data_IF_314462060021
#
_entry.id   IF_314462060021
#
_cell.length_a   1.000
_cell.length_b   1.000
_cell.length_c   1.000
_cell.angle_alpha   90.00
_cell.angle_beta   90.00
_cell.angle_gamma   90.00
#
_symmetry.space_group_name_H-M   'P 1'
#
loop_
_entity.id
_entity.type
_entity.pdbx_description
1 polymer ?
#
# COMPACT_ATOMS: atom_id res chain seq x y z
N UNK A 1 52.77 31.08 -38.73
CA UNK A 1 52.97 29.55 -38.51
C UNK A 1 52.37 28.96 -38.89
N UNK A 2 51.95 27.53 -40.21
CA UNK A 2 51.01 27.24 -40.51
C UNK A 2 49.80 26.58 -39.78
N UNK A 3 48.94 26.57 -39.49
CA UNK A 3 47.85 25.45 -39.04
C UNK A 3 47.14 24.34 -39.72
N UNK A 4 47.45 23.21 -39.82
CA UNK A 4 47.02 22.06 -40.66
C UNK A 4 45.95 21.40 -40.24
N UNK A 5 44.98 21.17 -40.97
CA UNK A 5 43.55 20.81 -40.12
C UNK A 5 43.07 19.38 -40.64
N UNK A 6 42.52 18.82 -39.61
CA UNK A 6 41.93 17.32 -39.45
C UNK A 6 40.61 17.35 -40.01
N UNK A 7 40.40 16.12 -40.60
CA UNK A 7 39.20 15.92 -41.58
C UNK A 7 38.21 15.51 -40.30
N UNK A 8 36.74 16.25 -40.86
CA UNK A 8 35.31 15.13 -40.45
C UNK A 8 35.64 13.72 -41.74
N UNK A 9 35.08 12.38 -40.73
CA UNK A 9 34.77 11.25 -41.59
C UNK A 9 33.42 11.34 -41.02
N UNK A 10 32.50 11.30 -42.01
CA UNK A 10 30.82 10.61 -41.17
C UNK A 10 30.82 9.16 -41.85
N UNK A 11 30.78 8.29 -40.78
CA UNK A 11 30.00 6.81 -41.20
C UNK A 11 28.16 7.13 -41.68
N UNK A 12 27.82 6.67 -43.21
CA UNK A 12 27.04 6.51 -43.40
C UNK A 12 26.16 4.89 -42.95
N UNK A 13 25.42 5.48 -42.46
CA UNK A 13 24.08 4.00 -41.93
C UNK A 13 23.50 3.88 -43.28
N UNK A 14 23.47 2.07 -43.42
CA UNK A 14 22.40 1.47 -44.52
C UNK A 14 20.83 1.82 -43.91
N UNK A 15 20.11 2.17 -45.02
CA UNK A 15 18.31 2.27 -44.79
C UNK A 15 18.41 0.54 -44.58
N UNK A 16 18.05 -0.31 -43.66
CA UNK A 16 17.19 -1.59 -43.58
C UNK A 16 15.78 -1.68 -43.64
N UNK A 17 15.20 -1.82 -44.43
CA UNK A 17 13.64 -1.85 -45.16
C UNK A 17 12.99 -3.40 -43.72
N UNK A 18 11.94 -2.62 -43.18
CA UNK A 18 10.94 -2.96 -42.56
C UNK A 18 10.06 -4.14 -42.59
N UNK A 19 10.28 -4.93 -43.32
CA UNK A 19 9.29 -5.92 -43.93
C UNK A 19 8.32 -6.30 -42.72
N UNK A 20 7.04 -6.46 -43.29
CA UNK A 20 6.03 -6.30 -42.11
C UNK A 20 5.57 -8.14 -41.50
N UNK A 21 5.44 -8.16 -40.44
CA UNK A 21 5.31 -9.01 -39.71
C UNK A 21 3.53 -9.03 -39.30
N UNK A 22 2.87 -9.61 -39.94
CA UNK A 22 1.13 -9.87 -39.53
C UNK A 22 1.38 -10.75 -38.36
N UNK A 23 1.51 -10.47 -37.46
CA UNK A 23 0.66 -11.05 -36.14
C UNK A 23 -0.47 -11.49 -36.03
N UNK A 24 -0.95 -12.59 -36.28
CA UNK A 24 -2.12 -13.26 -35.99
C UNK A 24 -2.26 -13.09 -34.52
N UNK A 25 -3.35 -12.98 -34.78
CA UNK A 25 -4.12 -12.95 -32.96
C UNK A 25 -5.10 -14.77 -32.32
N UNK A 26 -4.35 -15.20 -31.55
CA UNK A 26 -5.24 -16.34 -31.22
C UNK A 26 -6.30 -16.12 -30.57
N UNK A 27 -7.45 -16.52 -31.10
CA UNK A 27 -8.43 -16.37 -30.20
C UNK A 27 -8.41 -16.99 -28.70
N UNK A 28 -9.19 -16.47 -28.07
CA UNK A 28 -9.43 -17.28 -26.67
C UNK A 28 -10.43 -18.40 -26.91
N UNK A 29 -10.02 -19.00 -26.43
CA UNK A 29 -10.76 -20.62 -26.42
C UNK A 29 -11.40 -20.79 -25.16
N UNK A 30 -12.73 -20.82 -25.17
CA UNK A 30 -13.49 -20.98 -24.13
C UNK A 30 -13.32 -22.27 -23.89
N UNK A 31 -12.91 -22.34 -21.85
CA UNK A 31 -13.06 -23.58 -21.81
C UNK A 31 -14.38 -24.50 -21.38
N UNK A 32 -14.01 -25.59 -21.33
CA UNK A 32 -14.88 -26.34 -21.41
C UNK A 32 -15.81 -26.85 -19.72
N UNK A 33 -17.16 -26.56 -19.97
CA UNK A 33 -17.94 -27.25 -18.27
C UNK A 33 -17.76 -28.44 -18.30
N UNK A 34 -17.46 -28.78 -16.97
CA UNK A 34 -17.03 -30.33 -16.92
C UNK A 34 -18.57 -30.46 -15.94
N UNK A 35 -19.43 -31.00 -16.11
CA UNK A 35 -20.31 -31.49 -14.79
C UNK A 35 -19.85 -32.75 -14.63
N UNK A 36 -19.84 -33.08 -13.91
CA UNK A 36 -19.85 -34.53 -12.62
C UNK A 36 -20.17 -34.43 -11.07
N UNK A 37 -20.58 -35.65 -10.61
CA UNK A 37 -21.41 -35.24 -9.43
C UNK A 37 -20.46 -34.67 -8.27
N UNK A 38 -21.88 -35.21 -7.33
CA UNK A 38 -21.55 -34.66 -5.53
C UNK A 38 -21.25 -35.70 -5.38
N UNK A 39 -19.99 -35.14 -4.33
CA UNK A 39 -20.28 -35.88 -2.44
C UNK A 39 -18.91 -35.97 -2.51
N UNK A 40 -18.35 -34.89 -1.62
CA UNK A 40 -17.51 -34.61 -0.79
C UNK A 40 -16.99 -33.92 0.24
N UNK A 41 -16.73 -34.26 1.61
CA UNK A 41 -17.11 -33.71 2.59
C UNK A 41 -15.96 -32.44 2.21
N UNK A 42 -17.10 -31.11 2.65
CA UNK A 42 -16.71 -29.94 2.95
C UNK A 42 -15.28 -29.97 3.41
N UNK A 43 -14.06 -29.39 2.82
CA UNK A 43 -13.05 -28.95 3.54
C UNK A 43 -13.21 -27.41 4.35
N UNK A 44 -12.56 -27.20 5.34
CA UNK A 44 -12.51 -26.22 6.24
C UNK A 44 -12.65 -24.84 5.57
N UNK A 45 -13.45 -23.80 6.18
CA UNK A 45 -13.73 -22.52 4.99
C UNK A 45 -12.58 -22.51 4.96
N UNK A 46 -11.99 -22.25 3.84
CA UNK A 46 -11.22 -21.09 2.86
C UNK A 46 -10.97 -19.54 3.66
N UNK A 47 -10.53 -18.84 4.04
CA UNK A 47 -10.02 -17.58 4.44
C UNK A 47 -10.74 -16.88 3.67
N UNK A 48 -12.06 -15.62 3.73
CA UNK A 48 -13.11 -15.06 3.30
C UNK A 48 -11.90 -14.34 2.26
N UNK A 49 -11.96 -14.20 0.96
CA UNK A 49 -11.74 -13.56 -0.35
C UNK A 49 -11.80 -12.00 0.49
N UNK A 50 -11.08 -11.19 0.26
CA UNK A 50 -11.69 -9.65 0.30
C UNK A 50 -12.54 -9.55 -0.11
N UNK A 51 -13.42 -8.41 0.83
CA UNK A 51 -14.82 -8.15 -0.28
C UNK A 51 -14.66 -7.55 -1.41
N UNK A 52 -15.45 -8.05 -2.05
CA UNK A 52 -15.76 -8.01 -3.28
C UNK A 52 -16.72 -6.57 -3.89
N UNK A 53 -16.54 -5.93 -2.64
CA UNK A 53 -17.57 -4.80 -2.94
C UNK A 53 -16.63 -3.01 -2.80
N UNK A 54 -15.78 -3.11 -3.34
CA UNK A 54 -14.50 -2.38 -2.52
C UNK A 54 -14.83 -1.17 -3.37
N UNK A 55 -15.62 -0.51 -4.10
CA UNK A 55 -16.23 0.84 -4.76
C UNK A 55 -16.81 1.92 -4.54
N UNK A 56 -16.71 2.91 -4.04
CA UNK A 56 -17.05 4.24 -2.73
C UNK A 56 -18.04 4.78 -4.20
N UNK A 57 -19.22 4.91 -3.55
CA UNK A 57 -19.80 5.79 -4.56
C UNK A 57 -19.54 7.29 -4.48
N UNK A 58 -18.81 7.33 -3.42
CA UNK A 58 -18.71 9.19 -3.02
C UNK A 58 -17.63 9.00 -2.24
N UNK A 59 -16.60 9.87 -2.19
CA UNK A 59 -15.31 10.19 -1.22
C UNK A 59 -15.26 11.31 -1.30
N UNK A 60 -14.30 11.61 0.13
CA UNK A 60 -13.62 12.58 0.58
C UNK A 60 -11.88 12.51 0.39
N UNK A 61 -11.50 13.72 -0.50
CA UNK A 61 -10.16 13.25 -0.52
C UNK A 61 -9.16 13.99 0.58
N UNK A 62 -8.41 13.47 1.13
CA UNK A 62 -7.21 14.08 1.64
C UNK A 62 -5.74 13.92 1.40
N UNK A 63 -5.75 14.37 1.09
CA UNK A 63 -3.71 15.30 0.42
C UNK A 63 -2.97 15.94 1.40
N UNK A 64 -1.52 15.88 0.93
CA UNK A 64 -0.59 16.75 1.46
C UNK A 64 -1.08 18.07 0.59
N UNK A 65 -0.67 19.29 1.54
CA UNK A 65 -0.42 20.17 0.48
C UNK A 65 0.59 19.95 -0.40
N UNK A 66 0.31 21.13 -1.38
CA UNK A 66 0.87 20.85 -2.95
C UNK A 66 2.45 21.30 -2.79
N UNK A 67 2.65 22.07 -1.71
CA UNK A 67 3.89 22.73 -1.19
C UNK A 67 4.52 21.54 0.13
N UNK A 68 5.52 20.80 -0.34
CA UNK A 68 6.10 19.87 0.68
C UNK A 68 6.41 20.19 1.57
N UNK A 69 5.56 20.53 3.26
CA UNK A 69 6.27 20.92 4.43
C UNK A 69 7.38 20.12 5.00
N UNK A 70 7.52 19.32 4.53
CA UNK A 70 8.45 18.12 5.37
C UNK A 70 9.15 17.57 4.03
N UNK A 71 10.91 17.48 4.39
CA UNK A 71 11.98 16.79 3.49
C UNK A 71 12.16 15.52 4.63
N UNK A 72 12.28 14.65 2.81
CA UNK A 72 12.53 13.37 3.53
C UNK A 72 11.66 12.21 2.56
N UNK A 73 11.56 10.69 3.23
CA UNK A 73 10.47 10.08 2.52
C UNK A 73 9.38 10.03 2.92
N UNK A 74 9.30 10.99 4.02
CA UNK A 74 7.85 10.90 4.20
C UNK A 74 7.25 12.14 4.19
N UNK A 75 7.74 13.47 3.64
CA UNK A 75 7.11 14.24 2.31
C UNK A 75 6.73 13.39 1.36
N UNK A 76 7.67 12.65 0.42
CA UNK A 76 7.63 12.64 -0.79
C UNK A 76 6.37 10.72 -0.86
N UNK A 77 6.30 10.18 -0.52
CA UNK A 77 5.70 8.88 0.03
C UNK A 77 4.32 9.04 0.97
N UNK A 78 3.93 10.55 1.17
CA UNK A 78 3.11 10.64 1.96
C UNK A 78 1.45 11.00 1.77
N UNK A 79 0.88 9.48 1.96
CA UNK A 79 -0.33 8.99 1.31
C UNK A 79 -1.28 9.79 0.95
N UNK A 80 -2.46 9.47 0.02
CA UNK A 80 -3.59 10.07 0.31
C UNK A 80 -4.12 9.00 0.65
N UNK A 81 -5.42 9.96 1.28
CA UNK A 81 -6.49 9.15 2.30
C UNK A 81 -7.87 9.80 0.98
N UNK A 82 -8.92 8.28 1.04
CA UNK A 82 -9.75 8.34 0.42
C UNK A 82 -10.81 7.74 1.20
N UNK A 83 -11.48 8.59 1.81
CA UNK A 83 -12.67 8.46 3.05
C UNK A 83 -14.08 8.33 2.58
N UNK A 84 -14.90 7.59 2.65
CA UNK A 84 -16.36 6.79 2.18
C UNK A 84 -17.29 7.95 2.91
N UNK A 85 -18.16 8.29 2.20
CA UNK A 85 -18.85 9.10 2.86
C UNK A 85 -20.38 8.86 2.42
N UNK A 86 -20.98 8.28 3.46
CA UNK A 86 -22.48 8.13 3.02
C UNK A 86 -23.62 9.01 4.14
N UNK A 87 -24.91 9.37 2.96
CA UNK A 87 -25.61 10.43 2.79
C UNK A 87 -25.34 11.37 2.59
N UNK A 88 -25.92 12.22 2.62
CA UNK A 88 -26.23 13.93 2.22
C UNK A 88 -24.96 14.86 2.21
N UNK A 89 -24.30 15.45 1.50
CA UNK A 89 -23.56 16.72 1.74
C UNK A 89 -23.54 17.53 3.27
N UNK A 90 -22.99 17.75 4.27
CA UNK A 90 -22.91 18.37 4.97
C UNK A 90 -23.58 20.25 5.09
N UNK A 91 -24.30 20.41 5.48
CA UNK A 91 -24.98 22.08 5.32
C UNK A 91 -24.16 22.83 5.31
N UNK A 92 -24.17 23.74 4.41
CA UNK A 92 -23.14 25.04 4.61
C UNK A 92 -22.62 25.65 6.26
N UNK A 93 -21.60 25.73 6.26
CA UNK A 93 -21.36 26.04 7.77
C UNK A 93 -21.33 25.15 8.88
N UNK A 94 -21.14 23.65 8.14
CA UNK A 94 -20.98 22.69 9.25
C UNK A 94 -18.98 22.61 9.18
N UNK A 95 -18.53 22.37 10.72
CA UNK A 95 -17.42 22.57 10.89
C UNK A 95 -16.82 21.24 9.71
N UNK A 96 -15.83 21.44 9.60
CA UNK A 96 -14.96 20.48 8.40
C UNK A 96 -14.04 19.71 9.73
N UNK A 97 -14.36 18.31 9.60
CA UNK A 97 -13.23 17.49 9.94
C UNK A 97 -11.59 17.68 9.57
N UNK A 98 -11.24 17.46 10.39
CA UNK A 98 -9.75 17.38 10.57
C UNK A 98 -8.71 16.40 10.72
N UNK A 99 -8.04 15.98 9.92
CA UNK A 99 -7.25 14.96 9.64
C UNK A 99 -5.48 14.99 10.42
N UNK A 100 -5.40 14.60 11.35
CA UNK A 100 -4.39 14.70 11.89
C UNK A 100 -3.66 13.63 11.83
N UNK A 101 -2.10 14.10 10.66
CA UNK A 101 -1.35 12.87 10.21
C UNK A 101 -0.14 13.37 10.96
N UNK A 102 0.61 12.18 11.61
CA UNK A 102 1.79 11.67 12.15
C UNK A 102 2.93 11.10 11.22
N UNK A 103 4.07 11.63 11.11
CA UNK A 103 5.25 10.83 10.14
C UNK A 103 6.34 10.34 11.28
N UNK A 104 6.78 9.00 10.86
CA UNK A 104 8.10 9.12 11.67
C UNK A 104 9.15 8.42 10.56
N UNK A 105 10.15 8.40 10.39
CA UNK A 105 11.41 7.78 9.80
C UNK A 105 11.93 7.00 10.70
N UNK A 106 12.70 5.41 10.24
CA UNK A 106 13.54 4.85 11.11
C UNK A 106 14.25 3.98 9.96
N UNK A 107 14.92 3.12 10.52
CA UNK A 107 15.20 1.70 9.97
C UNK A 107 15.10 0.02 11.09
N UNK A 108 15.31 -0.85 9.99
CA UNK A 108 14.62 -1.89 11.11
C UNK A 108 15.30 -3.18 9.84
N UNK A 109 16.27 -3.77 11.05
CA UNK A 109 16.95 -5.01 10.15
C UNK A 109 15.79 -5.85 9.76
N UNK A 110 16.22 -6.24 8.71
CA UNK A 110 15.04 -7.16 8.00
C UNK A 110 15.79 -8.23 6.74
N UNK A 111 15.33 -9.74 6.84
CA UNK A 111 16.45 -10.42 5.86
C UNK A 111 17.48 -10.10 5.54
N UNK A 112 18.23 -9.93 6.71
CA UNK A 112 19.80 -10.10 6.71
C UNK A 112 20.33 -8.12 6.25
N UNK A 113 19.46 -7.26 6.31
CA UNK A 113 20.15 -5.86 5.65
C UNK A 113 18.68 -4.93 6.95
N UNK A 114 19.84 -3.88 6.79
CA UNK A 114 19.16 -2.74 7.78
C UNK A 114 17.95 -2.05 6.62
N UNK A 115 17.19 -1.38 6.32
CA UNK A 115 16.21 -1.36 5.41
C UNK A 115 15.49 -0.27 5.94
N UNK A 116 15.25 1.19 5.24
CA UNK A 116 14.52 2.38 6.02
C UNK A 116 13.21 2.03 6.11
N UNK A 117 12.07 2.38 6.77
CA UNK A 117 10.53 2.45 7.13
C UNK A 117 10.16 3.58 7.14
N UNK A 118 9.39 3.64 7.15
CA UNK A 118 8.05 5.08 7.38
C UNK A 118 6.74 4.52 7.65
N UNK A 119 6.48 5.42 9.09
CA UNK A 119 5.56 5.08 9.38
C UNK A 119 4.90 6.12 9.28
N UNK A 120 2.88 6.22 9.17
CA UNK A 120 2.10 7.18 8.66
C UNK A 120 1.28 6.44 10.11
N UNK A 121 0.89 7.50 10.93
CA UNK A 121 -0.27 7.46 11.83
C UNK A 121 -1.34 8.84 11.90
N UNK A 122 -2.77 8.76 11.57
CA UNK A 122 -3.58 9.26 11.42
C UNK A 122 -4.67 9.27 12.18
N UNK A 123 -6.08 10.26 12.77
CA UNK A 123 -6.86 10.26 13.25
C UNK A 123 -7.68 11.32 12.75
N UNK A 124 -8.97 10.87 12.81
CA UNK A 124 -9.89 12.09 12.41
C UNK A 124 -9.88 12.64 13.85
N UNK A 125 -10.40 13.91 13.59
CA UNK A 125 -10.59 15.08 15.14
C UNK A 125 -11.71 15.49 14.74
N UNK A 126 -13.03 14.90 15.58
CA UNK A 126 -14.23 15.87 15.29
C UNK A 126 -14.29 17.67 15.66
N UNK A 127 -14.54 18.15 15.18
CA UNK A 127 -14.39 19.68 14.91
C UNK A 127 -15.66 19.77 16.41
N UNK A 128 -15.54 19.88 17.10
CA UNK A 128 -16.33 20.32 18.82
C UNK A 128 -17.43 19.31 18.66
N UNK A 129 -17.70 18.10 18.74
CA UNK A 129 -19.39 17.62 19.24
C UNK A 129 -19.19 17.16 20.62
N UNK A 130 -19.17 18.05 21.63
CA UNK A 130 -19.79 17.73 22.82
C UNK A 130 -19.67 16.06 23.32
N UNK A 131 -18.25 15.75 23.77
CA UNK A 131 -17.92 15.11 24.78
C UNK A 131 -18.46 13.56 25.22
N UNK A 132 -19.17 13.26 23.96
CA UNK A 132 -20.29 11.93 24.41
C UNK A 132 -19.60 10.60 23.56
N UNK A 133 -18.44 10.48 22.91
CA UNK A 133 -17.93 9.66 22.07
C UNK A 133 -16.59 9.31 22.52
N UNK A 134 -16.23 8.45 22.57
CA UNK A 134 -14.46 7.81 22.59
C UNK A 134 -14.10 8.42 21.44
N UNK A 135 -12.98 9.11 21.34
CA UNK A 135 -12.17 9.54 19.82
C UNK A 135 -11.74 7.95 19.06
N UNK A 136 -11.86 8.50 17.60
CA UNK A 136 -11.59 7.03 16.94
C UNK A 136 -10.76 6.79 16.84
N UNK A 137 -10.35 5.53 16.70
CA UNK A 137 -8.96 4.37 16.78
C UNK A 137 -8.44 5.48 15.86
N UNK A 138 -6.77 5.17 16.12
CA UNK A 138 -5.80 5.50 15.71
C UNK A 138 -5.45 4.17 14.62
N UNK A 139 -4.71 4.92 13.45
CA UNK A 139 -4.83 4.06 12.31
C UNK A 139 -3.49 4.38 11.72
N UNK A 140 -2.67 3.40 10.75
CA UNK A 140 -1.74 3.14 10.13
C UNK A 140 -1.30 3.09 9.26
N UNK A 141 -0.23 3.18 8.15
CA UNK A 141 0.11 2.71 7.73
C UNK A 141 2.01 2.43 7.84
N UNK A 142 2.52 1.00 7.19
CA UNK A 142 4.04 1.21 7.50
C UNK A 142 4.74 0.68 6.26
N UNK A 143 5.62 1.77 5.42
CA UNK A 143 6.11 1.40 4.16
C UNK A 143 7.37 0.98 4.62
N UNK A 144 8.01 0.01 4.48
CA UNK A 144 9.47 -0.76 3.87
C UNK A 144 9.96 -0.14 2.38
N UNK A 145 11.13 0.14 2.94
CA UNK A 145 12.03 0.65 1.42
C UNK A 145 12.91 -0.73 1.55
N UNK A 146 13.45 -0.77 -0.65
CA UNK A 146 14.09 -2.04 -1.05
C UNK A 146 15.62 -1.65 -0.36
N UNK A 147 16.48 -1.83 -1.31
CA UNK A 147 17.88 -1.86 -1.62
C UNK A 147 17.98 -0.62 -2.29
N UNK A 148 17.72 -0.34 -3.15
CA UNK A 148 16.60 0.51 -4.25
C UNK A 148 15.96 1.88 -3.49
N UNK A 149 16.00 1.99 -2.32
CA UNK A 149 14.99 2.79 -1.86
C UNK A 149 13.68 2.95 -2.27
N UNK A 150 13.17 1.68 -3.19
CA UNK A 150 11.68 1.71 -3.39
C UNK A 150 11.12 1.02 -2.46
N UNK A 151 9.40 1.13 -2.33
CA UNK A 151 8.74 0.68 -1.48
C UNK A 151 8.78 -1.07 -1.75
N UNK A 152 8.75 -2.04 -1.22
CA UNK A 152 8.92 -3.51 -1.32
C UNK A 152 7.47 -3.76 -0.14
N UNK A 153 7.09 -3.35 0.67
CA UNK A 153 6.03 -3.64 1.34
C UNK A 153 5.34 -2.64 1.89
N UNK A 154 4.23 -2.56 1.96
CA UNK A 154 3.14 -1.93 2.88
C UNK A 154 2.52 -2.95 4.11
N UNK A 155 2.02 -1.99 5.55
CA UNK A 155 1.49 -2.89 6.45
C UNK A 155 0.21 -2.02 7.08
N UNK A 156 -1.13 -2.02 7.07
CA UNK A 156 -1.86 -1.46 7.75
C UNK A 156 -1.38 -1.68 9.23
N UNK A 157 -1.48 -0.89 10.10
CA UNK A 157 -2.34 -0.67 11.43
C UNK A 157 -3.45 -0.39 11.71
N UNK A 158 -4.16 -0.63 12.64
CA UNK A 158 -5.08 -0.56 13.25
C UNK A 158 -5.64 -0.88 15.01
N UNK A 159 -5.73 -0.26 15.75
CA UNK A 159 -6.24 -0.57 17.22
C UNK A 159 -7.06 -1.54 17.38
N UNK A 160 -7.94 -1.91 16.23
CA UNK A 160 -8.99 -3.08 16.38
C UNK A 160 -8.98 -3.90 15.43
N UNK A 161 -7.89 -3.89 14.66
CA UNK A 161 -7.82 -4.90 13.45
C UNK A 161 -7.00 -6.14 14.08
N UNK A 162 -8.08 -7.06 14.06
CA UNK A 162 -7.43 -8.39 14.66
C UNK A 162 -6.65 -8.60 14.18
N UNK A 163 -6.01 -8.94 12.11
CA UNK A 163 -5.05 -9.13 11.77
C UNK A 163 -4.71 -8.25 10.55
N UNK A 164 -3.47 -7.80 10.34
CA UNK A 164 -2.92 -6.91 9.63
C UNK A 164 -2.89 -6.84 8.37
N UNK A 165 -3.14 -6.24 7.77
CA UNK A 165 -2.97 -6.57 6.02
C UNK A 165 -1.62 -6.21 5.67
N UNK A 166 -0.86 -6.96 4.58
CA UNK A 166 0.46 -6.43 4.01
C UNK A 166 0.06 -6.42 2.59
N UNK A 167 0.93 -5.38 1.78
CA UNK A 167 0.72 -5.51 0.08
C UNK A 167 1.87 -5.29 0.41
N UNK A 168 2.31 -5.80 -1.12
CA UNK A 168 3.48 -6.37 -1.60
C UNK A 168 4.02 -5.90 -2.74
N UNK A 169 5.22 -5.47 -3.25
CA UNK A 169 5.66 -4.90 -4.19
C UNK A 169 5.64 -6.13 -5.77
N UNK A 170 5.26 -6.16 -6.82
CA UNK A 170 5.97 -6.85 -7.33
C UNK A 170 6.71 -7.60 -7.76
N UNK A 171 8.25 -7.10 -7.86
CA UNK A 171 9.08 -7.13 -8.26
C UNK A 171 9.33 -8.28 -7.05
N UNK A 172 8.95 -8.26 -5.41
CA UNK A 172 9.20 -9.02 -4.71
C UNK A 172 8.73 -10.32 -4.82
N UNK A 173 7.84 -10.27 -5.37
CA UNK A 173 6.63 -11.76 -5.65
C UNK A 173 6.84 -12.02 -6.78
N UNK A 174 7.95 -11.36 -7.82
CA UNK A 174 8.40 -12.23 -8.97
C UNK A 174 9.30 -12.78 -8.74
N UNK A 175 10.20 -12.12 -7.47
CA UNK A 175 11.10 -12.50 -6.88
C UNK A 175 11.81 -13.65 -6.63
N UNK A 176 10.41 -14.09 -5.64
CA UNK A 176 10.39 -15.09 -4.64
C UNK A 176 9.88 -15.86 -5.56
N UNK A 177 9.00 -16.11 -6.64
CA UNK A 177 8.68 -16.83 -6.88
C UNK A 177 9.57 -17.58 -8.27
N UNK A 178 10.72 -16.37 -8.92
CA UNK A 178 11.87 -17.54 -9.51
C UNK A 178 12.49 -18.20 -8.06
N UNK A 179 12.88 -17.58 -7.32
CA UNK A 179 13.48 -18.76 -5.82
C UNK A 179 12.82 -19.63 -5.43
N UNK A 180 11.55 -19.47 -5.20
CA UNK A 180 11.10 -21.25 -4.42
C UNK A 180 9.43 -21.67 -5.07
N UNK A 181 9.35 -21.18 -6.62
CA UNK A 181 8.58 -21.55 -6.99
C UNK A 181 7.12 -20.74 -7.12
N UNK A 182 6.10 -21.12 -7.78
CA UNK A 182 4.88 -20.33 -7.88
C UNK A 182 4.21 -20.27 -6.21
N UNK A 183 3.33 -19.61 -6.44
CA UNK A 183 2.06 -20.09 -4.71
C UNK A 183 1.66 -21.24 -4.96
N UNK A 184 1.40 -22.06 -4.38
CA UNK A 184 0.72 -23.15 -3.57
C UNK A 184 -0.16 -23.55 -3.09
N UNK A 185 -1.50 -23.75 -2.83
CA UNK A 185 -2.56 -23.57 -1.51
C UNK A 185 -1.72 -24.65 -0.21
N UNK A 186 -2.20 -23.68 0.60
CA UNK A 186 -2.99 -22.55 1.22
C UNK A 186 -1.93 -21.28 0.89
N UNK A 187 -0.82 -21.20 0.19
CA UNK A 187 -0.26 -20.01 -0.06
C UNK A 187 -0.82 -19.37 -1.35
N UNK A 188 -1.04 -18.17 -1.00
CA UNK A 188 -1.97 -17.38 -2.27
C UNK A 188 -1.14 -16.73 -3.38
N UNK A 189 0.80 -16.21 -2.22
CA UNK A 189 1.39 -15.62 -3.26
C UNK A 189 2.73 -16.56 -2.74
N UNK A 190 3.89 -16.23 -3.98
CA UNK A 190 4.88 -17.08 -3.85
C UNK A 190 6.02 -16.27 -2.81
N UNK A 191 5.79 -14.76 -2.22
CA UNK A 191 6.39 -14.36 -0.96
C UNK A 191 6.26 -15.08 0.22
N UNK A 192 4.57 -15.63 0.59
CA UNK A 192 4.73 -16.37 1.67
C UNK A 192 5.64 -17.50 2.37
N UNK A 193 5.48 -17.45 3.24
CA UNK A 193 6.03 -18.82 4.15
C UNK A 193 4.64 -19.57 4.86
N UNK A 194 4.64 -20.30 4.81
CA UNK A 194 3.67 -21.99 5.08
C UNK A 194 3.36 -21.11 7.02
N UNK A 195 3.81 -19.83 7.63
CA UNK A 195 3.60 -19.37 8.06
C UNK A 195 2.86 -18.22 8.54
N UNK A 196 2.66 -17.85 7.35
CA UNK A 196 1.69 -16.66 6.83
C UNK A 196 0.18 -17.23 7.01
N UNK A 197 -0.07 -19.01 6.37
CA UNK A 197 -1.41 -19.33 5.91
C UNK A 197 -2.00 -19.79 7.05
N UNK A 198 -1.55 -19.74 8.38
CA UNK A 198 -1.68 -20.43 9.77
C UNK A 198 -2.99 -19.65 10.27
N UNK A 199 -4.29 -20.45 10.61
CA UNK A 199 -5.30 -19.77 11.60
C UNK A 199 -4.66 -18.26 12.47
N UNK A 200 -3.60 -18.55 12.95
CA UNK A 200 -3.44 -18.10 14.20
C UNK A 200 -2.61 -16.56 13.45
N UNK A 201 -1.79 -16.80 12.33
CA UNK A 201 -0.85 -15.91 11.81
C UNK A 201 -1.75 -14.55 11.90
N UNK A 202 -0.41 -13.26 12.55
CA UNK A 202 -1.22 -12.06 13.23
C UNK A 202 -1.16 -11.04 12.01
N UNK A 203 -1.04 -11.70 10.54
CA UNK A 203 -1.07 -10.83 8.94
C UNK A 203 -1.04 -11.84 8.44
N UNK A 204 -1.82 -11.42 7.19
CA UNK A 204 -1.76 -12.02 5.98
C UNK A 204 -1.09 -11.34 4.35
N UNK A 205 -1.00 -11.36 2.96
CA UNK A 205 -0.89 -10.99 2.05
C UNK A 205 -2.22 -10.91 1.70
N UNK A 206 -2.92 -9.57 0.89
CA UNK A 206 -3.73 -8.79 0.95
C UNK A 206 -3.66 -8.90 -0.72
N UNK A 207 -2.83 -8.03 -0.76
CA UNK A 207 -2.58 -7.85 -2.50
C UNK A 207 -1.21 -7.71 -3.22
N UNK A 208 -0.62 -7.30 -4.39
CA UNK A 208 0.64 -7.17 -5.01
C UNK A 208 0.27 -5.74 -5.77
N UNK A 209 1.30 -5.02 -5.45
CA UNK A 209 1.57 -3.55 -5.56
C UNK A 209 2.55 -3.53 -6.97
N UNK A 210 1.89 -2.54 -8.16
CA UNK A 210 2.98 -2.27 -9.01
C UNK A 210 4.46 -1.25 -8.73
N UNK A 211 5.30 -1.75 -9.09
CA UNK A 211 6.67 -1.03 -8.87
C UNK A 211 6.94 0.39 -9.41
N UNK A 212 5.95 0.93 -9.36
CA UNK A 212 5.91 2.12 -9.57
C UNK A 212 6.39 3.33 -8.71
N UNK A 213 7.79 4.29 -8.73
CA UNK A 213 7.41 5.38 -8.20
C UNK A 213 6.71 5.92 -7.62
N UNK A 214 6.32 6.34 -6.40
CA UNK A 214 5.21 6.52 -5.99
C UNK A 214 5.24 8.13 -5.37
N UNK A 215 6.00 8.87 -6.47
CA UNK A 215 5.54 10.31 -5.56
C UNK A 215 4.24 10.74 -4.65
N UNK A 216 3.68 11.15 -3.53
CA UNK A 216 2.68 11.08 -3.23
C UNK A 216 2.53 9.81 -2.68
N UNK A 217 3.06 8.67 -2.68
CA UNK A 217 2.59 7.35 -1.81
C UNK A 217 1.52 6.73 -2.43
N UNK A 218 1.28 5.35 -1.44
CA UNK A 218 -0.25 4.78 -1.45
C UNK A 218 -1.80 5.79 -1.26
N UNK A 219 -2.22 5.00 -2.44
CA UNK A 219 -4.04 5.76 -2.07
C UNK A 219 -4.51 4.94 -1.21
N UNK A 220 -5.05 5.34 -0.07
CA UNK A 220 -5.71 4.31 1.60
C UNK A 220 -6.98 4.86 1.24
N UNK A 221 -7.95 3.71 1.02
CA UNK A 221 -9.11 3.94 1.31
C UNK A 221 -9.44 3.78 3.03
N UNK A 222 -10.64 4.38 3.22
CA UNK A 222 -10.62 4.13 4.33
C UNK A 222 -12.72 4.13 5.08
N UNK A 223 -13.50 3.14 5.34
CA UNK A 223 -14.74 3.07 5.27
C UNK A 223 -15.21 4.51 5.85
N UNK A 224 -16.52 4.73 6.36
CA UNK A 224 -17.09 5.86 6.37
C UNK A 224 -16.95 5.35 8.33
N UNK A 225 -16.85 4.05 8.57
CA UNK A 225 -16.44 3.98 9.82
C UNK A 225 -15.29 4.20 10.41
N UNK A 226 -14.26 5.01 9.33
CA UNK A 226 -12.77 5.31 10.00
C UNK A 226 -11.90 3.64 10.08
N UNK A 227 -12.38 2.88 9.30
CA UNK A 227 -11.11 1.65 8.88
C UNK A 227 -10.92 1.45 7.89
N UNK A 228 -9.46 1.18 7.76
CA UNK A 228 -9.00 0.79 6.27
C UNK A 228 -9.58 -0.27 5.91
N UNK A 229 -10.01 0.14 4.34
CA UNK A 229 -10.61 -0.83 3.50
C UNK A 229 -9.73 -1.16 2.75
N UNK A 230 -8.98 -0.81 1.69
CA UNK A 230 -7.67 -1.22 1.07
C UNK A 230 -6.83 -0.07 0.78
N UNK A 231 -5.48 -0.90 0.59
CA UNK A 231 -4.61 0.23 0.00
C UNK A 231 -4.35 0.25 -1.66
N UNK A 232 -4.03 1.08 -2.39
CA UNK A 232 -4.40 1.00 -3.97
C UNK A 232 -3.28 1.74 -4.49
N UNK A 233 -1.94 1.03 -5.32
CA UNK A 233 -1.07 2.23 -6.29
C UNK A 233 -2.06 3.06 -7.04
N UNK A 234 -1.37 4.41 -7.47
CA UNK A 234 -2.24 5.27 -8.32
C UNK A 234 -2.39 4.87 -9.90
N UNK A 235 -1.76 3.77 -10.24
CA UNK A 235 -1.31 2.91 -11.50
C UNK A 235 -2.63 2.33 -11.40
N UNK A 236 -3.40 1.72 -10.33
CA UNK A 236 -4.26 0.84 -10.25
C UNK A 236 -5.80 1.65 -10.81
N UNK A 237 -6.63 0.96 -10.74
CA UNK A 237 -7.89 1.57 -11.53
C UNK A 237 -8.53 2.08 -9.91
N UNK A 238 -9.30 3.59 -10.31
CA UNK A 238 -10.01 4.22 -9.19
C UNK A 238 -11.20 3.15 -8.89
N UNK A 239 -11.30 3.24 -7.40
CA UNK A 239 -12.16 2.73 -6.91
C UNK A 239 -13.22 3.88 -6.13
N UNK A 240 -13.12 4.92 -6.71
CA UNK A 240 -13.82 6.12 -6.54
C UNK A 240 -14.94 6.42 -7.91
N UNK A 241 -16.50 6.51 -7.52
CA UNK A 241 -17.08 7.20 -8.55
C UNK A 241 -17.05 8.55 -8.62
N UNK A 242 -17.38 8.94 -7.31
CA UNK A 242 -17.32 10.74 -7.38
C UNK A 242 -16.31 11.14 -6.17
N UNK A 243 -15.53 12.34 -6.18
CA UNK A 243 -15.20 12.89 -4.91
C UNK A 243 -16.11 14.13 -4.63
N UNK A 244 -16.62 14.13 -3.14
CA UNK A 244 -17.32 15.19 -2.55
C UNK A 244 -16.81 16.17 -2.34
N UNK A 245 -15.33 15.86 -1.94
CA UNK A 245 -14.80 17.49 -1.75
C UNK A 245 -12.82 16.75 -1.47
N UNK A 246 -11.94 17.73 -1.43
CA UNK A 246 -10.79 17.50 -1.41
C UNK A 246 -10.41 18.39 -0.27
N UNK A 247 -9.34 17.91 1.13
CA UNK A 247 -8.86 18.81 1.95
C UNK A 247 -7.61 18.69 2.00
N UNK A 248 -6.54 19.80 2.49
CA UNK A 248 -6.17 19.38 2.87
C UNK A 248 -5.57 18.15 4.51
N UNK A 249 -4.27 17.68 4.43
CA UNK A 249 -3.88 17.31 6.23
C UNK A 249 -2.18 17.92 6.13
N UNK A 250 -2.20 18.34 7.29
CA UNK A 250 -0.98 18.68 7.57
C UNK A 250 0.28 17.32 8.10
N UNK A 251 1.06 17.28 7.46
CA UNK A 251 2.29 16.49 8.01
C UNK A 251 2.87 16.67 9.46
N UNK A 252 2.89 15.52 10.45
CA UNK A 252 3.57 16.66 11.33
C UNK A 252 4.41 14.83 12.29
N UNK A 253 5.47 15.43 12.65
CA UNK A 253 6.85 14.06 12.96
C UNK A 253 6.25 13.86 14.06
N UNK A 254 6.02 12.65 14.31
CA UNK A 254 5.47 11.70 15.37
C UNK A 254 5.62 12.11 17.26
N UNK A 255 7.67 12.25 16.83
CA UNK A 255 7.02 13.21 18.13
C UNK A 255 6.96 14.27 18.83
N UNK A 256 6.12 14.89 18.06
CA UNK A 256 5.23 16.25 18.42
C UNK A 256 4.13 15.21 18.78
N UNK A 257 3.56 14.03 18.40
CA UNK A 257 2.31 13.63 19.02
C UNK A 257 2.64 12.95 20.28
N UNK A 258 4.00 12.72 20.64
CA UNK A 258 4.52 11.93 21.60
C UNK A 258 4.53 12.92 22.95
N UNK A 259 4.77 13.99 22.46
CA UNK A 259 4.97 15.34 23.58
C UNK A 259 3.35 15.91 23.88
N UNK A 260 2.26 15.35 22.98
CA UNK A 260 1.05 16.29 23.38
C UNK A 260 0.32 15.15 24.22
N UNK A 261 0.09 13.86 24.19
CA UNK A 261 -0.79 13.22 25.23
C UNK A 261 -0.51 12.37 26.35
N UNK A 262 -0.78 12.35 27.05
CA UNK A 262 -0.46 11.16 28.19
C UNK A 262 -1.96 10.62 28.40
N UNK A 263 -3.11 10.67 27.50
CA UNK A 263 -4.58 10.01 27.92
C UNK A 263 -4.87 8.75 26.51
N UNK A 264 -4.38 9.31 25.53
CA UNK A 264 -4.50 7.84 24.25
C UNK A 264 -3.15 7.98 23.86
N UNK A 265 -2.62 6.21 24.08
CA UNK A 265 -0.79 6.48 23.57
C UNK A 265 -1.58 6.32 22.01
N UNK A 266 -0.48 6.68 21.41
CA UNK A 266 -0.30 7.12 19.79
C UNK A 266 0.82 5.47 20.22
N UNK A 267 0.15 4.61 18.97
CA UNK A 267 0.81 3.62 18.39
C UNK A 267 2.43 3.67 17.84
N UNK A 268 3.24 4.32 18.53
CA UNK A 268 4.55 4.21 18.29
C UNK A 268 5.41 2.93 17.57
N UNK A 269 6.28 3.36 16.28
CA UNK A 269 7.27 2.20 16.50
C UNK A 269 7.54 0.95 17.47
N UNK A 270 7.55 0.10 17.10
CA UNK A 270 7.55 -1.16 18.10
C UNK A 270 6.76 -1.37 18.94
N UNK A 271 5.61 -0.62 19.46
CA UNK A 271 4.42 -1.20 19.63
C UNK A 271 3.90 -2.25 19.51
N UNK A 272 2.62 -2.96 19.91
CA UNK A 272 2.14 -4.06 19.49
C UNK A 272 0.69 -3.73 18.13
N UNK A 273 1.04 -2.16 17.59
CA UNK A 273 0.47 -2.21 16.40
C UNK A 273 0.89 -2.26 15.43
N UNK A 274 2.37 -2.84 14.86
CA UNK A 274 3.11 -3.00 13.57
C UNK A 274 3.62 -4.56 14.41
N UNK A 275 4.22 -5.34 13.23
CA UNK A 275 4.57 -6.32 13.09
C UNK A 275 6.34 -6.22 12.81
N UNK A 276 6.83 -7.15 14.29
CA UNK A 276 8.25 -7.06 14.46
C UNK A 276 9.45 -7.33 13.02
N UNK A 277 10.55 -7.28 13.19
CA UNK A 277 11.38 -7.89 12.05
C UNK A 277 11.12 -9.42 12.37
N UNK A 278 10.98 -10.19 13.51
CA UNK A 278 11.15 -11.52 13.52
C UNK A 278 9.52 -12.20 12.82
N UNK A 279 8.62 -11.28 13.01
CA UNK A 279 7.47 -11.59 12.46
C UNK A 279 7.33 -11.33 11.05
N UNK A 280 7.57 -10.35 10.78
CA UNK A 280 8.01 -10.56 9.19
C UNK A 280 8.70 -11.15 8.76
N UNK A 281 9.98 -11.78 9.06
CA UNK A 281 10.85 -12.90 8.59
C UNK A 281 10.27 -13.81 8.99
N UNK A 282 9.18 -14.13 9.71
CA UNK A 282 8.62 -15.93 10.13
C UNK A 282 7.16 -15.33 8.56
N UNK A 283 6.83 -14.92 8.41
CA UNK A 283 5.87 -14.79 7.50
C UNK A 283 5.69 -14.32 5.97
N UNK A 284 7.30 -13.67 5.87
CA UNK A 284 7.62 -13.68 4.59
C UNK A 284 8.81 -14.34 4.02
N UNK A 285 9.07 -15.04 2.56
CA UNK A 285 10.58 -14.93 2.20
C UNK A 285 11.13 -13.89 1.55
N UNK A 286 12.34 -13.92 3.04
CA UNK A 286 13.02 -12.50 2.54
C UNK A 286 13.97 -12.42 1.61
N UNK A 287 14.77 -11.50 0.82
CA UNK A 287 15.84 -11.98 -0.31
C UNK A 287 17.15 -10.45 0.18
N UNK A 288 17.88 -10.85 0.28
CA UNK A 288 18.91 -9.40 0.57
C UNK A 288 18.82 -8.64 -0.70
N UNK A 289 18.61 -8.85 -2.09
CA UNK A 289 18.65 -7.86 -3.19
C UNK A 289 17.30 -7.33 -3.55
N UNK A 290 16.56 -7.16 -2.65
CA UNK A 290 15.26 -6.63 -2.79
C UNK A 290 15.96 -5.12 -2.12
#
# INVERSE_FOLDING_TARGET
>A
MRRSPLRKIAPAFPALLLTGAVLLLPACRSHPTVTGPANDPRPPRANPAPPTNDRFARARLWKPPDAPTTQGWSGLLAPLILEEVIGTEPAPGTPTPHLRMFAHEESIFVGGRLRPQIFYLWRQEEASTSGRHPPPPWQGIRILLGSRDLPILWETAGTVVPRRHLYVARHWEEAAARRWGPPAPPRRFAVETPAATQPHAPAFVTDIFDDAPMPMGPIVHITAEGRIASLICRCSPARVQRLSSQLPYELQPLSAALTMNHLDPVPAPGSAAWLTAAQLETLLHWLPDL
#
